data_IF_753940803300
#
_entry.id   IF_753940803300
#
_cell.length_a   1.000
_cell.length_b   1.000
_cell.length_c   1.000
_cell.angle_alpha   90.00
_cell.angle_beta   90.00
_cell.angle_gamma   90.00
#
_symmetry.space_group_name_H-M   'P 1'
#
loop_
_entity.id
_entity.type
_entity.pdbx_description
1 polymer ?
#
# COMPACT_ATOMS: atom_id res chain seq x y z
N UNK A 1 2.11 4.03 18.37
CA UNK A 1 1.34 4.05 17.56
C UNK A 1 2.42 3.77 16.30
N UNK A 2 3.54 4.05 16.43
CA UNK A 2 4.93 3.98 15.60
C UNK A 2 5.21 2.27 15.01
N UNK A 3 4.98 1.30 16.20
CA UNK A 3 5.49 0.00 15.74
C UNK A 3 4.43 -0.93 15.07
N UNK A 4 2.99 0.22 15.33
CA UNK A 4 1.89 -0.46 14.55
C UNK A 4 1.79 -0.16 13.48
N UNK A 5 2.48 0.89 12.87
CA UNK A 5 2.29 1.27 11.32
C UNK A 5 3.99 0.26 10.78
N UNK A 6 4.96 0.34 11.74
CA UNK A 6 5.59 -0.82 10.92
C UNK A 6 5.66 -1.78 10.70
N UNK A 7 4.77 -2.85 11.51
CA UNK A 7 4.21 -4.02 11.22
C UNK A 7 3.49 -3.95 10.06
N UNK A 8 2.73 -3.05 10.26
CA UNK A 8 1.38 -2.61 9.16
C UNK A 8 2.03 -2.61 7.62
N UNK A 9 3.50 -1.39 8.07
CA UNK A 9 3.98 -1.54 6.65
C UNK A 9 4.88 -2.42 6.31
N UNK A 10 5.62 -3.34 7.10
CA UNK A 10 6.08 -4.77 6.24
C UNK A 10 4.66 -5.94 6.44
N UNK A 11 3.58 -5.86 6.70
CA UNK A 11 2.65 -6.54 5.73
C UNK A 11 2.42 -5.96 4.08
N UNK A 12 2.19 -4.78 4.14
CA UNK A 12 2.45 -4.28 2.82
C UNK A 12 3.36 -4.13 1.62
N UNK A 13 4.75 -4.27 2.07
CA UNK A 13 6.09 -4.71 1.64
C UNK A 13 5.88 -6.33 1.03
N UNK A 14 5.54 -6.99 1.94
CA UNK A 14 5.00 -8.62 1.84
C UNK A 14 3.95 -8.54 0.66
N UNK A 15 2.92 -8.34 0.37
CA UNK A 15 1.76 -8.29 -0.07
C UNK A 15 2.62 -7.29 -1.41
N UNK A 16 3.25 -6.68 -1.65
CA UNK A 16 4.35 -6.38 -3.11
C UNK A 16 5.14 -6.69 -3.77
N UNK A 17 5.69 -7.53 -2.81
CA UNK A 17 6.38 -8.67 -2.89
C UNK A 17 5.74 -9.40 -3.65
N UNK A 18 4.87 -9.66 -2.93
CA UNK A 18 4.17 -11.28 -3.66
C UNK A 18 3.93 -10.80 -5.14
N UNK A 19 2.89 -9.68 -5.37
CA UNK A 19 2.18 -8.88 -7.11
C UNK A 19 3.78 -9.22 -7.42
N UNK A 20 4.71 -8.43 -7.37
CA UNK A 20 5.81 -8.35 -7.79
C UNK A 20 5.82 -9.86 -8.45
N UNK A 21 6.59 -10.78 -7.60
CA UNK A 21 6.76 -12.36 -7.96
C UNK A 21 5.69 -12.77 -9.25
N UNK A 22 4.31 -12.60 -8.87
CA UNK A 22 3.30 -12.83 -10.19
C UNK A 22 3.45 -12.26 -11.14
N UNK A 23 3.78 -10.66 -11.21
CA UNK A 23 4.68 -9.92 -12.42
C UNK A 23 5.28 -10.82 -13.06
N UNK A 24 6.43 -10.76 -12.57
CA UNK A 24 7.65 -11.89 -13.33
C UNK A 24 7.29 -13.60 -13.25
N UNK A 25 6.44 -13.71 -12.72
CA UNK A 25 5.77 -15.17 -12.89
C UNK A 25 5.31 -16.12 -14.52
N UNK A 26 5.49 -17.17 -14.95
CA UNK A 26 5.52 -17.79 -15.98
C UNK A 26 4.39 -19.25 -15.36
N UNK A 27 3.58 -18.70 -16.20
CA UNK A 27 2.30 -19.89 -15.87
C UNK A 27 1.42 -19.64 -15.27
N UNK A 28 0.42 -20.43 -14.49
CA UNK A 28 -0.85 -20.18 -13.66
C UNK A 28 0.00 -19.67 -12.40
N UNK A 29 -0.55 -18.40 -11.68
CA UNK A 29 -0.98 -18.01 -10.24
C UNK A 29 -1.53 -18.88 -9.56
N UNK A 30 -0.72 -19.17 -8.36
CA UNK A 30 -1.56 -19.78 -7.09
C UNK A 30 -2.72 -18.77 -6.79
N UNK A 31 -2.63 -17.83 -7.12
CA UNK A 31 -3.14 -16.13 -6.65
C UNK A 31 -4.80 -16.13 -7.99
N UNK A 32 -4.79 -16.96 -8.74
CA UNK A 32 -5.97 -17.39 -9.93
C UNK A 32 -7.08 -18.21 -9.41
N UNK A 33 -7.97 -18.02 -8.48
CA UNK A 33 -9.16 -18.59 -8.11
C UNK A 33 -10.26 -18.77 -9.01
N UNK A 34 -10.73 -17.79 -9.33
CA UNK A 34 -11.63 -17.91 -10.30
C UNK A 34 -11.91 -16.42 -11.30
N UNK A 35 -12.93 -16.87 -12.38
CA UNK A 35 -12.56 -14.95 -13.29
C UNK A 35 -12.65 -13.96 -12.88
N UNK A 36 -12.85 -13.27 -11.38
CA UNK A 36 -13.13 -12.16 -11.08
C UNK A 36 -11.27 -12.26 -9.82
N UNK A 37 -10.91 -13.28 -9.75
CA UNK A 37 -9.54 -13.30 -8.79
C UNK A 37 -8.62 -13.84 -9.02
N UNK A 38 -7.88 -12.76 -10.36
CA UNK A 38 -6.55 -13.42 -10.58
C UNK A 38 -5.55 -12.56 -10.63
N UNK A 39 -4.47 -12.56 -9.75
CA UNK A 39 -3.51 -11.72 -9.77
C UNK A 39 -2.49 -11.62 -10.53
N UNK A 40 -2.53 -12.78 -11.61
CA UNK A 40 -1.46 -12.95 -13.24
C UNK A 40 -1.90 -12.34 -13.70
N UNK A 41 -3.44 -11.78 -14.28
CA UNK A 41 -3.83 -10.29 -15.44
C UNK A 41 -3.70 -9.45 -14.83
N UNK A 42 -4.13 -8.95 -13.43
CA UNK A 42 -3.34 -7.81 -12.85
C UNK A 42 -1.65 -7.12 -12.68
N UNK A 43 -1.09 -7.90 -12.31
CA UNK A 43 -0.02 -7.75 -12.43
C UNK A 43 1.03 -8.05 -13.92
N UNK A 44 0.45 -8.20 -14.79
CA UNK A 44 0.98 -8.02 -15.81
C UNK A 44 0.49 -7.64 -17.12
N UNK A 45 -0.80 -6.74 -16.55
CA UNK A 45 -1.39 -6.13 -17.28
C UNK A 45 -0.24 -4.59 -17.58
N UNK A 46 -0.97 -3.45 -18.71
CA UNK A 46 -0.10 -2.67 -19.11
C UNK A 46 -0.18 -1.75 -17.70
N UNK A 47 -1.22 -1.77 -17.05
CA UNK A 47 -1.13 -0.81 -15.98
C UNK A 47 -0.45 -0.90 -14.58
N UNK A 48 0.24 -2.25 -14.43
CA UNK A 48 1.23 -2.30 -13.55
C UNK A 48 2.41 -2.04 -14.38
N UNK A 49 2.72 -1.51 -14.98
CA UNK A 49 3.94 -1.03 -15.44
C UNK A 49 3.80 0.84 -15.23
N UNK A 50 4.41 1.85 -15.03
CA UNK A 50 4.68 2.77 -15.01
C UNK A 50 5.97 3.04 -15.05
N UNK A 51 6.46 3.78 -16.23
CA UNK A 51 7.60 4.16 -17.27
C UNK A 51 8.61 3.03 -17.05
N UNK A 52 8.61 1.60 -17.39
CA UNK A 52 9.25 0.57 -17.20
C UNK A 52 9.23 0.11 -16.06
N UNK A 53 8.76 1.00 -15.05
CA UNK A 53 8.90 0.52 -13.36
C UNK A 53 7.54 -0.23 -13.08
N UNK A 54 7.81 -1.88 -12.94
CA UNK A 54 6.61 -2.25 -12.19
C UNK A 54 5.96 -1.58 -10.93
N UNK A 55 4.53 -1.40 -10.59
CA UNK A 55 4.10 -1.08 -9.80
C UNK A 55 4.54 -1.08 -8.70
N UNK A 56 4.62 -2.71 -8.32
CA UNK A 56 5.31 -3.14 -6.91
C UNK A 56 6.12 -3.26 -6.60
N UNK A 57 6.97 -2.58 -7.35
CA UNK A 57 8.65 -2.00 -7.16
C UNK A 57 7.97 -0.65 -6.35
N UNK A 58 7.21 -0.07 -6.94
CA UNK A 58 6.66 1.61 -6.21
C UNK A 58 6.52 1.38 -4.82
N UNK A 59 5.49 0.10 -4.67
CA UNK A 59 4.78 0.08 -3.57
C UNK A 59 6.12 -0.53 -2.37
N UNK A 60 6.98 -1.27 -2.43
CA UNK A 60 8.11 -1.90 -1.83
C UNK A 60 8.93 -0.83 -1.26
N UNK A 61 9.03 0.42 -2.23
CA UNK A 61 9.56 1.46 -1.72
C UNK A 61 8.95 2.37 -1.47
N UNK A 62 7.81 3.11 -1.48
CA UNK A 62 6.70 3.61 -0.60
C UNK A 62 6.96 2.84 0.65
N UNK A 63 6.15 1.55 0.90
CA UNK A 63 6.26 0.85 2.26
C UNK A 63 7.65 1.00 3.29
N UNK A 64 8.44 0.89 2.69
CA UNK A 64 9.71 1.31 3.52
C UNK A 64 10.18 2.59 3.74
N UNK A 65 9.82 3.56 2.73
CA UNK A 65 9.44 4.78 3.42
C UNK A 65 8.71 4.96 4.36
N UNK A 66 7.31 4.23 4.53
CA UNK A 66 6.58 4.54 5.52
C UNK A 66 7.08 4.34 6.66
N UNK A 67 7.72 2.80 6.84
CA UNK A 67 8.03 2.45 7.97
C UNK A 67 9.52 3.74 8.44
N UNK A 68 10.32 3.72 7.79
CA UNK A 68 11.00 4.47 8.11
C UNK A 68 10.62 5.77 8.69
N UNK A 69 9.77 6.71 8.11
CA UNK A 69 9.07 7.92 8.96
C UNK A 69 8.15 7.49 10.11
N UNK A 70 7.93 6.27 10.03
CA UNK A 70 7.57 5.94 11.68
C UNK A 70 8.76 5.98 12.35
N UNK A 71 9.70 5.19 12.06
CA UNK A 71 10.59 5.23 13.05
C UNK A 71 10.94 6.39 13.66
N UNK A 72 11.25 7.54 12.38
CA UNK A 72 11.49 8.99 12.52
C UNK A 72 10.41 10.01 14.09
N UNK A 73 9.45 8.87 13.90
CA UNK A 73 8.38 9.57 14.48
C UNK A 73 7.81 11.01 13.93
N UNK A 74 7.92 11.32 12.12
CA UNK A 74 7.45 12.20 11.68
C UNK A 74 6.44 12.17 11.49
N UNK A 75 5.15 12.07 12.10
CA UNK A 75 3.53 11.27 11.57
C UNK A 75 3.15 12.44 10.54
N UNK A 76 3.70 13.55 10.34
CA UNK A 76 2.62 14.45 9.82
C UNK A 76 3.63 14.61 8.21
N UNK A 77 5.03 14.19 7.96
CA UNK A 77 5.58 13.81 6.98
C UNK A 77 4.75 12.49 6.48
N UNK A 78 4.58 11.42 7.03
CA UNK A 78 4.10 9.91 6.96
C UNK A 78 2.70 10.38 6.81
N UNK A 79 1.76 10.82 7.48
CA UNK A 79 0.59 11.24 6.73
C UNK A 79 0.09 11.45 5.52
N UNK A 80 1.29 12.48 4.75
CA UNK A 80 1.16 13.09 3.51
C UNK A 80 1.47 11.98 2.58
N UNK A 81 2.73 11.43 3.25
CA UNK A 81 3.17 10.17 2.00
C UNK A 81 2.11 9.42 2.15
N UNK A 82 1.03 8.79 3.40
CA UNK A 82 0.52 7.64 3.36
C UNK A 82 -0.74 7.92 2.40
N UNK A 83 -1.47 9.10 2.51
CA UNK A 83 -2.33 9.43 1.77
C UNK A 83 -2.18 9.70 0.25
N UNK A 84 -0.98 10.14 -0.45
CA UNK A 84 -0.49 9.79 -1.62
C UNK A 84 -0.26 8.10 -1.90
N UNK A 85 -0.30 7.13 -1.16
CA UNK A 85 0.43 6.16 -1.46
C UNK A 85 -1.12 5.72 -1.32
N UNK A 86 -2.07 5.95 -0.63
CA UNK A 86 -3.48 5.87 -0.81
C UNK A 86 -4.24 6.11 -1.96
N UNK A 87 -4.59 7.38 -2.37
CA UNK A 87 -4.64 7.87 -3.45
C UNK A 87 -4.14 6.77 -4.58
N UNK A 88 -3.05 6.32 -5.06
CA UNK A 88 -2.26 5.55 -6.07
C UNK A 88 -3.20 4.11 -5.70
N UNK A 89 -3.36 3.84 -4.79
CA UNK A 89 -3.83 2.13 -4.02
C UNK A 89 -5.01 2.53 -5.02
N UNK A 90 -5.98 3.78 -4.80
CA UNK A 90 -7.24 3.92 -5.13
C UNK A 90 -7.76 3.86 -6.64
N UNK A 91 -6.43 4.69 -7.11
CA UNK A 91 -6.89 4.05 -8.56
C UNK A 91 -6.63 3.54 -9.28
N UNK A 92 -5.35 2.41 -8.50
CA UNK A 92 -4.95 0.72 -9.07
C UNK A 92 -6.28 -0.01 -8.89
N UNK A 93 -7.36 -0.15 -7.62
CA UNK A 93 -8.08 -0.11 -7.60
C UNK A 93 -9.46 -0.33 -8.86
N UNK A 94 -9.45 1.18 -9.07
CA UNK A 94 -10.55 1.56 -10.21
C UNK A 94 -10.65 1.15 -11.45
N UNK A 95 -9.13 0.41 -11.86
CA UNK A 95 -8.50 -0.12 -12.96
C UNK A 95 -8.70 -1.40 -12.77
N UNK A 96 -8.57 -2.15 -11.76
CA UNK A 96 -8.93 -3.25 -11.82
C UNK A 96 -10.58 -3.46 -11.82
N UNK A 97 -11.12 -2.91 -10.97
CA UNK A 97 -12.88 -2.89 -11.03
C UNK A 97 -13.28 -2.84 -12.45
N UNK A 98 -13.14 -1.08 -12.97
CA UNK A 98 -13.63 -1.51 -14.47
C UNK A 98 -13.00 -1.75 -15.89
N UNK A 99 -11.49 -1.60 -15.43
CA UNK A 99 -10.83 -1.58 -16.72
C UNK A 99 -10.40 -3.43 -16.81
N UNK A 100 -10.12 -3.88 -15.74
CA UNK A 100 -9.66 -5.35 -15.89
C UNK A 100 -10.97 -6.12 -15.85
N UNK A 101 -11.77 -5.96 -14.63
CA UNK A 101 -12.50 -6.92 -14.38
C UNK A 101 -12.65 -8.09 -13.30
N UNK A 102 -10.76 -8.35 -13.13
CA UNK A 102 -10.10 -8.72 -12.36
C UNK A 102 -9.28 -8.18 -11.02
N UNK A 103 -9.57 -8.49 -9.95
CA UNK A 103 -8.89 -8.10 -8.48
C UNK A 103 -7.96 -9.43 -8.38
N UNK A 104 -6.85 -8.62 -7.64
CA UNK A 104 -5.46 -9.17 -7.29
C UNK A 104 -5.77 -9.14 -5.79
N UNK A 105 -5.77 -10.41 -4.92
CA UNK A 105 -5.63 -10.41 -3.64
C UNK A 105 -4.81 -9.52 -2.75
N UNK A 106 -3.37 -9.59 -3.49
CA UNK A 106 -2.12 -9.01 -2.90
C UNK A 106 -2.30 -7.99 -2.96
N UNK A 107 -2.86 -7.25 -4.15
CA UNK A 107 -3.30 -5.45 -4.05
C UNK A 107 -4.46 -5.30 -3.56
N UNK A 108 -5.61 -6.27 -3.25
CA UNK A 108 -6.26 -5.59 -1.87
C UNK A 108 -5.99 -5.68 -0.31
N UNK A 109 -4.33 -6.99 -0.15
CA UNK A 109 -4.34 -6.86 0.88
C UNK A 109 -3.34 -5.49 1.02
N UNK A 110 -2.92 -5.12 0.29
CA UNK A 110 -1.99 -3.73 0.35
C UNK A 110 -3.01 -2.25 0.59
N UNK A 111 -3.80 -2.43 -0.38
CA UNK A 111 -4.86 -0.97 -0.23
C UNK A 111 -5.28 -0.81 1.17
N UNK A 112 -5.78 -2.25 1.95
CA UNK A 112 -6.43 -2.56 3.46
C UNK A 112 -4.81 -1.70 4.45
N UNK A 113 -3.70 -2.15 4.07
CA UNK A 113 -2.58 -2.09 4.57
C UNK A 113 -2.59 -0.65 4.44
N UNK A 114 -2.81 -0.07 3.49
CA UNK A 114 -2.16 1.58 3.57
C UNK A 114 -3.26 2.23 4.17
N UNK A 115 -4.75 1.76 3.93
CA UNK A 115 -5.44 2.37 4.71
C UNK A 115 -5.67 2.49 5.84
N UNK A 116 -5.40 0.99 6.68
CA UNK A 116 -4.80 0.86 8.17
C UNK A 116 -3.74 2.07 8.66
N UNK A 117 -2.90 2.32 7.87
CA UNK A 117 -1.59 2.86 8.06
C UNK A 117 -2.11 4.55 7.56
N UNK A 118 -2.84 4.96 7.03
CA UNK A 118 -3.74 6.26 6.95
C UNK A 118 -4.55 6.62 8.12
N UNK A 119 -5.03 5.62 8.67
CA UNK A 119 -6.30 5.73 9.92
C UNK A 119 -5.52 6.05 11.61
N UNK A 120 -4.20 4.78 11.28
CA UNK A 120 -3.04 5.15 12.56
C UNK A 120 -2.79 6.50 12.55
N UNK A 121 -1.73 6.72 11.58
CA UNK A 121 -0.99 7.98 11.27
C UNK A 121 -2.00 8.89 11.61
N UNK A 122 -3.51 9.27 10.75
CA UNK A 122 -4.34 10.48 11.49
C UNK A 122 -4.72 10.07 13.19
N UNK A 123 -4.50 9.33 13.90
CA UNK A 123 -5.03 9.10 15.27
C UNK A 123 -3.63 9.33 15.83
N UNK A 124 -2.30 8.91 15.40
CA UNK A 124 -1.12 9.55 15.88
C UNK A 124 -1.00 11.03 16.04
N UNK A 125 -1.19 11.71 14.87
CA UNK A 125 -1.18 13.31 14.49
C UNK A 125 -2.33 13.90 15.55
N UNK A 126 -3.69 13.58 15.60
CA UNK A 126 -4.35 14.28 16.10
C UNK A 126 -4.22 13.62 17.75
N UNK A 127 -3.48 12.80 18.59
CA UNK A 127 -2.90 12.47 19.61
C UNK A 127 -1.63 13.77 19.95
N UNK A 128 -0.94 14.19 19.25
CA UNK A 128 0.41 14.73 18.83
C UNK A 128 -0.45 16.19 19.35
N UNK A 129 -1.09 16.38 18.65
CA UNK A 129 -1.87 17.94 18.44
C UNK A 129 -2.39 18.59 19.68
N UNK A 130 -3.47 16.93 20.02
CA UNK A 130 -4.10 17.64 21.49
C UNK A 130 -2.96 17.60 22.84
N UNK A 131 -1.91 17.03 22.47
CA UNK A 131 -0.84 16.99 23.85
C UNK A 131 -0.30 18.37 23.59
N UNK A 132 -0.20 18.87 22.69
CA UNK A 132 0.99 20.48 22.30
C UNK A 132 -0.44 21.40 22.82
N UNK A 133 -1.79 21.19 22.50
CA UNK A 133 -3.18 21.96 23.20
C UNK A 133 -2.74 22.17 24.63
N UNK A 134 -2.59 20.84 25.04
CA UNK A 134 -2.63 20.59 26.61
C UNK A 134 -1.24 20.89 27.52
N UNK A 135 -0.40 21.52 26.75
CA UNK A 135 0.96 21.69 27.41
C UNK A 135 0.64 22.54 27.55
N UNK A 136 0.98 24.01 28.79
CA UNK A 136 1.22 25.21 29.12
C UNK A 136 2.70 25.81 28.25
N UNK A 137 2.67 26.35 27.54
CA UNK A 137 3.77 26.56 26.61
C UNK A 137 4.73 27.50 27.81
#
# INVERSE_FOLDING_TARGET
MRWIIVVLAAIGIYASAAALREHYRVGESPCSINDKWDCGIVNKSPYAMIRGVPVADIGIGGYILLAILALLKRFRVLLVAALIGLGFSLYLANIEAHVLGVWCIYCVLSLTMISLIVLSTVVAVSIQAFRRKGTPA
#
